data_IF_889339534687
#
_entry.id   IF_889339534687
#
_cell.length_a   1.000
_cell.length_b   1.000
_cell.length_c   1.000
_cell.angle_alpha   90.00
_cell.angle_beta   90.00
_cell.angle_gamma   90.00
#
_symmetry.space_group_name_H-M   'P 1'
#
loop_
_entity.id
_entity.type
_entity.pdbx_description
1 polymer ?
#
# COMPACT_ATOMS: atom_id res chain seq x y z
N UNK A 1 4.08 -19.50 -2.35
CA UNK A 1 4.33 -18.32 -2.47
C UNK A 1 5.34 -17.66 -3.18
N UNK A 2 5.03 -16.57 -4.18
CA UNK A 2 6.28 -16.70 -5.20
C UNK A 2 6.78 -15.12 -4.80
N UNK A 3 8.10 -15.14 -4.09
CA UNK A 3 8.41 -13.77 -4.03
C UNK A 3 9.44 -13.46 -5.49
N UNK A 4 8.58 -12.16 -6.81
CA UNK A 4 8.99 -12.22 -7.92
C UNK A 4 9.87 -10.96 -7.20
N UNK A 5 11.27 -11.35 -7.15
CA UNK A 5 12.38 -9.98 -7.55
C UNK A 5 12.40 -10.04 -9.02
N UNK A 6 11.29 -8.77 -9.41
CA UNK A 6 11.65 -8.11 -10.59
C UNK A 6 13.41 -6.64 -10.58
N UNK A 7 13.58 -6.39 -11.56
CA UNK A 7 14.15 -5.18 -11.55
C UNK A 7 13.72 -3.88 -11.34
N UNK A 8 12.75 -3.95 -10.40
CA UNK A 8 12.05 -3.22 -10.08
C UNK A 8 11.89 -3.08 -8.38
N UNK A 9 12.04 -4.01 -8.08
CA UNK A 9 11.94 -4.14 -6.22
C UNK A 9 11.17 -5.13 -5.96
N UNK A 10 11.07 -5.50 -4.64
CA UNK A 10 10.12 -6.79 -4.25
C UNK A 10 8.83 -6.39 -4.11
N UNK A 11 8.06 -7.47 -5.14
CA UNK A 11 6.70 -7.05 -5.10
C UNK A 11 5.65 -8.03 -3.71
N UNK A 12 4.75 -7.45 -3.08
CA UNK A 12 4.27 -8.29 -2.29
C UNK A 12 3.36 -7.84 -2.14
N UNK A 13 1.90 -9.06 -2.07
CA UNK A 13 0.99 -9.43 -2.06
C UNK A 13 0.50 -8.88 -0.81
N UNK A 14 -1.09 -8.09 -0.31
CA UNK A 14 -1.58 -7.59 0.77
C UNK A 14 -2.48 -8.90 0.61
N UNK A 15 -2.68 -9.26 1.31
CA UNK A 15 -3.81 -10.67 2.20
C UNK A 15 -4.82 -9.43 2.93
N UNK A 16 -6.18 -9.68 3.16
CA UNK A 16 -7.20 -8.81 3.94
C UNK A 16 -7.15 -9.14 5.46
N UNK A 17 -6.52 -9.55 5.63
CA UNK A 17 -6.28 -10.24 7.24
C UNK A 17 -4.91 -9.93 7.73
N UNK A 18 -3.78 -8.99 6.43
CA UNK A 18 -2.25 -8.70 7.29
C UNK A 18 -2.38 -7.66 8.12
N UNK A 19 -2.49 -7.63 9.48
CA UNK A 19 -2.21 -6.76 9.78
C UNK A 19 -1.20 -5.43 9.90
N UNK A 20 -1.84 -4.34 10.38
CA UNK A 20 -0.88 -3.16 10.05
C UNK A 20 -0.78 -2.39 11.35
N UNK A 21 0.51 -2.25 11.88
CA UNK A 21 0.73 -1.72 13.32
C UNK A 21 1.98 -0.37 13.18
N UNK A 22 2.04 0.67 14.09
CA UNK A 22 3.00 0.96 14.47
C UNK A 22 4.29 1.13 15.80
N UNK A 23 5.14 0.66 15.58
CA UNK A 23 6.01 0.34 16.42
C UNK A 23 6.75 1.21 16.66
N UNK A 24 7.03 0.97 18.17
CA UNK A 24 8.10 2.38 18.67
C UNK A 24 9.26 2.01 18.81
N UNK A 25 10.55 2.40 18.42
CA UNK A 25 11.97 2.11 17.91
C UNK A 25 12.55 2.18 19.41
N UNK A 26 12.41 2.89 20.56
CA UNK A 26 13.13 3.02 21.81
C UNK A 26 12.03 4.15 22.57
N UNK A 27 12.43 4.12 23.82
CA UNK A 27 11.78 4.28 25.04
C UNK A 27 12.15 5.78 24.93
N UNK A 28 12.79 6.97 24.36
CA UNK A 28 12.77 8.15 23.87
C UNK A 28 11.68 8.62 22.85
N UNK A 29 11.18 10.01 23.02
CA UNK A 29 10.57 10.41 21.59
C UNK A 29 11.50 11.02 20.90
N UNK A 30 12.89 10.79 20.95
CA UNK A 30 13.32 11.11 20.13
C UNK A 30 13.68 9.93 18.96
N UNK A 31 13.30 8.75 19.50
CA UNK A 31 13.55 7.51 18.79
C UNK A 31 12.57 7.63 17.50
N UNK A 32 13.00 7.12 16.16
CA UNK A 32 11.88 7.22 15.32
C UNK A 32 11.04 6.37 15.49
N UNK A 33 9.35 6.18 15.18
CA UNK A 33 8.71 5.53 15.21
C UNK A 33 8.64 4.47 13.39
N UNK A 34 8.65 3.20 13.31
CA UNK A 34 8.39 2.41 12.36
C UNK A 34 6.85 2.10 12.18
N UNK A 35 6.93 2.00 11.03
CA UNK A 35 5.41 1.71 10.19
C UNK A 35 5.45 -0.04 10.27
N UNK A 36 4.84 -0.88 10.37
CA UNK A 36 5.19 -2.48 10.28
C UNK A 36 3.44 -2.77 9.54
N UNK A 37 3.91 -3.37 8.53
CA UNK A 37 2.86 -4.52 7.56
C UNK A 37 3.08 -5.60 7.85
N UNK A 38 2.56 -6.45 8.41
CA UNK A 38 2.70 -7.74 8.91
C UNK A 38 1.99 -8.73 8.07
N UNK A 39 2.70 -9.91 6.71
CA UNK A 39 1.73 -11.23 6.25
C UNK A 39 1.75 -11.91 7.25
N UNK A 40 1.13 -12.98 6.92
CA UNK A 40 1.34 -14.71 7.34
C UNK A 40 3.22 -15.18 7.67
N UNK A 41 3.89 -14.64 6.37
CA UNK A 41 4.78 -15.08 6.84
C UNK A 41 6.01 -14.04 5.81
N UNK A 42 5.81 -12.33 6.35
CA UNK A 42 7.05 -11.83 5.63
C UNK A 42 6.54 -10.20 6.39
N UNK A 43 7.65 -9.35 6.76
CA UNK A 43 6.85 -7.85 7.12
C UNK A 43 7.34 -7.09 6.09
N UNK A 44 7.02 -5.91 6.30
CA UNK A 44 7.27 -4.92 4.98
C UNK A 44 7.78 -3.81 6.63
N UNK A 45 8.63 -3.03 6.57
CA UNK A 45 9.07 -1.93 7.50
C UNK A 45 9.00 -0.81 7.00
N UNK A 46 8.24 0.14 7.56
CA UNK A 46 8.94 1.37 7.02
C UNK A 46 9.60 2.25 7.84
N UNK A 47 10.63 2.65 7.66
CA UNK A 47 12.07 3.08 8.95
C UNK A 47 12.05 4.91 8.78
N UNK A 48 11.47 5.64 9.95
CA UNK A 48 11.53 7.19 9.41
C UNK A 48 13.16 7.60 9.70
N UNK A 49 13.54 8.40 9.05
CA UNK A 49 15.23 8.56 9.67
C UNK A 49 15.28 9.29 10.55
N UNK A 50 16.36 9.11 11.56
CA UNK A 50 16.91 9.50 12.86
C UNK A 50 16.89 10.91 12.68
N UNK A 51 17.61 11.69 11.88
CA UNK A 51 17.28 13.36 11.60
C UNK A 51 16.16 13.54 12.12
N UNK A 52 15.39 14.61 12.76
CA UNK A 52 14.33 15.25 13.06
C UNK A 52 14.08 16.07 11.93
N UNK A 53 15.00 16.43 11.61
CA UNK A 53 15.02 18.10 10.68
C UNK A 53 14.49 17.02 9.43
N UNK A 54 14.49 15.72 8.89
CA UNK A 54 13.63 15.24 7.85
C UNK A 54 12.44 15.03 8.22
N UNK A 55 11.90 14.46 9.49
CA UNK A 55 10.38 14.43 9.69
C UNK A 55 9.90 14.66 9.12
N UNK A 56 9.62 16.31 8.69
CA UNK A 56 8.72 16.74 7.83
C UNK A 56 7.85 16.11 6.48
N UNK A 57 9.36 15.97 5.43
CA UNK A 57 9.18 15.27 4.60
C UNK A 57 8.66 14.00 4.48
N UNK A 58 9.34 13.10 5.23
CA UNK A 58 8.52 11.92 5.95
C UNK A 58 6.82 11.67 5.98
N UNK A 59 6.06 12.77 7.42
CA UNK A 59 5.28 13.22 7.29
C UNK A 59 4.05 13.70 5.57
N UNK A 60 4.79 14.24 5.25
CA UNK A 60 4.22 14.59 3.72
C UNK A 60 4.29 13.21 2.64
N UNK A 61 5.59 12.59 2.77
CA UNK A 61 5.19 10.94 2.29
C UNK A 61 4.28 10.60 2.73
N UNK A 62 4.24 10.10 3.84
CA UNK A 62 3.06 9.34 4.37
C UNK A 62 1.69 9.62 3.93
N UNK A 63 1.41 10.76 4.25
CA UNK A 63 0.63 11.54 4.01
C UNK A 63 -0.24 11.46 1.82
N UNK A 64 0.80 11.11 1.43
CA UNK A 64 0.44 10.93 -0.60
C UNK A 64 0.37 9.81 -0.16
N UNK A 65 0.96 8.85 0.25
CA UNK A 65 0.92 7.01 0.25
C UNK A 65 -0.44 7.05 0.69
N UNK A 66 -0.86 7.58 1.60
CA UNK A 66 -2.65 7.40 2.79
C UNK A 66 -3.71 8.04 1.48
N UNK A 67 -3.29 8.95 0.42
CA UNK A 67 -4.36 9.17 -0.58
C UNK A 67 -4.26 8.06 -1.37
N UNK A 68 -2.90 7.93 -2.15
CA UNK A 68 -2.87 6.92 -3.26
C UNK A 68 -3.20 5.65 -2.80
N UNK A 69 -3.07 4.94 -1.83
CA UNK A 69 -3.91 3.98 -1.10
C UNK A 69 -5.85 4.03 -1.30
N UNK A 70 -5.95 5.06 -0.69
CA UNK A 70 -7.72 5.39 -1.06
C UNK A 70 -7.56 5.64 -2.49
N UNK A 71 -6.84 6.14 -3.39
CA UNK A 71 -7.09 6.34 -4.55
C UNK A 71 -7.72 4.71 -5.25
N UNK A 72 -6.61 3.57 -4.97
CA UNK A 72 -6.48 2.34 -5.44
C UNK A 72 -7.45 1.28 -4.53
N UNK A 73 -7.98 1.88 -3.54
CA UNK A 73 -9.66 1.13 -2.88
C UNK A 73 -10.35 1.75 -3.83
N UNK A 74 -10.79 3.04 -3.68
CA UNK A 74 -11.96 3.03 -4.81
C UNK A 74 -11.92 2.27 -5.87
N UNK A 75 -10.67 2.50 -6.50
CA UNK A 75 -10.52 1.76 -7.82
C UNK A 75 -10.95 0.53 -7.52
N UNK A 76 -10.63 -0.44 -6.63
CA UNK A 76 -11.25 -2.02 -6.49
C UNK A 76 -12.36 -2.03 -6.27
N UNK A 77 -12.57 -1.08 -5.49
CA UNK A 77 -14.02 -0.88 -5.29
C UNK A 77 -15.14 -0.69 -6.30
N UNK A 78 -14.64 0.52 -6.77
CA UNK A 78 -15.58 0.42 -8.53
C UNK A 78 -15.61 -0.99 -9.46
N UNK A 79 -14.77 -1.50 -9.69
CA UNK A 79 -14.65 -2.94 -10.01
C UNK A 79 -15.22 -3.88 -9.53
N UNK A 80 -15.10 -3.88 -8.21
CA UNK A 80 -16.47 -5.12 -8.13
C UNK A 80 -17.53 -4.83 -7.52
N UNK A 81 -18.07 -3.30 -7.87
CA UNK A 81 -19.47 -2.99 -8.17
C UNK A 81 -19.48 -3.20 -9.07
N UNK A 82 -18.97 -2.90 -10.70
CA UNK A 82 -19.22 -3.19 -11.79
C UNK A 82 -18.33 -4.55 -12.53
N UNK A 83 -18.94 -5.61 -12.30
CA UNK A 83 -17.70 -6.59 -12.95
C UNK A 83 -17.88 -7.38 -14.26
N UNK A 84 -18.91 -6.53 -15.09
CA UNK A 84 -19.24 -6.86 -16.41
C UNK A 84 -19.14 -5.83 -17.47
N UNK A 85 -19.10 -4.21 -16.88
CA UNK A 85 -18.87 -2.92 -17.73
C UNK A 85 -17.80 -3.26 -18.73
N UNK A 86 -17.11 -4.38 -18.96
CA UNK A 86 -16.33 -4.60 -20.16
C UNK A 86 -16.68 -5.08 -21.50
N UNK A 87 -18.35 -5.74 -21.53
CA UNK A 87 -18.83 -6.40 -22.41
C UNK A 87 -20.01 -4.75 -23.17
N UNK A 88 -19.65 -3.95 -23.19
CA UNK A 88 -20.17 -2.62 -23.73
C UNK A 88 -19.39 -2.55 -25.21
N UNK A 89 -18.58 -3.05 -26.18
CA UNK A 89 -18.21 -3.01 -27.10
C UNK A 89 -18.14 -4.20 -28.40
N UNK A 90 -19.11 -3.96 -29.30
CA UNK A 90 -19.68 -5.03 -30.26
C UNK A 90 -20.50 -5.79 -30.53
N UNK A 91 -21.35 -5.40 -31.96
CA UNK A 91 -21.32 -4.98 -32.99
C UNK A 91 -22.60 -4.38 -33.86
N UNK A 92 -22.21 -3.77 -34.76
CA UNK A 92 -24.07 -3.33 -35.27
C UNK A 92 -24.19 -4.55 -36.45
N UNK A 93 -25.65 -4.39 -36.81
CA UNK A 93 -25.84 -5.36 -37.62
C UNK A 93 -27.43 -5.58 -37.57
N UNK A 94 -28.66 -5.52 -38.52
CA UNK A 94 -29.71 -6.09 -39.28
C UNK A 94 -30.50 -6.41 -37.73
N UNK A 95 -32.18 -6.24 -37.95
CA UNK A 95 -32.78 -6.22 -39.89
C UNK A 95 -33.84 -5.02 -39.24
#
# INVERSE_FOLDING_TARGET
MVLRVDGFGVTWTVESRDPVAVEETGPDPASPPMLVVTGATSAVSLTVPRDRDEWPACVAFLLRLREGVDDLAALLAARVADPDGRDGNGDGGGC
#
